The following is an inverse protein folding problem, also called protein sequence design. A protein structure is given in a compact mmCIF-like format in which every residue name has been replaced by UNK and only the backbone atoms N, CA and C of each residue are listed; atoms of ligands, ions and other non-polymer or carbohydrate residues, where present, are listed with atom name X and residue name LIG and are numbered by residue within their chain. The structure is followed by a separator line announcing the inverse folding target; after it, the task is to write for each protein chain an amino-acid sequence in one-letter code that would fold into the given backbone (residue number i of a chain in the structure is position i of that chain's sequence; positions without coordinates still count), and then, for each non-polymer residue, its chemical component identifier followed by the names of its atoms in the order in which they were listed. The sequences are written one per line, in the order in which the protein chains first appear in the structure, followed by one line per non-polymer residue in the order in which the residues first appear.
data_IF_228537552162
#
_entry.id   IF_228537552162
#
_cell.length_a   1.000
_cell.length_b   1.000
_cell.length_c   1.000
_cell.angle_alpha   90.00
_cell.angle_beta   90.00
_cell.angle_gamma   90.00
#
_symmetry.space_group_name_H-M   'P 1'
#
loop_
_entity.id
_entity.type
_entity.pdbx_description
1 polymer ?
#
# COMPACT_ATOMS: atom_id res chain seq x y z
N UNK A 1 26.36 2.48 28.61
CA UNK A 1 27.41 1.72 27.72
C UNK A 1 26.13 0.44 26.94
N UNK A 2 26.79 0.52 26.12
CA UNK A 2 26.90 -0.86 24.86
C UNK A 2 24.68 -0.64 24.44
N UNK A 3 24.53 -0.37 23.18
CA UNK A 3 23.40 -1.20 22.59
C UNK A 3 23.41 -2.62 22.26
N UNK A 4 22.75 -3.37 22.14
CA UNK A 4 22.86 -4.99 21.70
C UNK A 4 21.64 -4.81 20.37
N UNK A 5 21.45 -4.14 19.51
CA UNK A 5 20.81 -4.68 18.05
C UNK A 5 21.14 -6.53 17.77
N UNK A 6 20.09 -6.85 17.83
CA UNK A 6 20.50 -8.49 16.86
C UNK A 6 18.96 -8.44 15.58
N UNK A 7 19.75 -8.40 14.54
CA UNK A 7 18.98 -8.41 13.42
C UNK A 7 19.19 -9.33 12.34
N UNK A 8 19.01 -11.02 12.15
CA UNK A 8 18.93 -11.20 11.06
C UNK A 8 18.00 -12.38 10.67
N UNK A 9 17.64 -12.08 9.75
CA UNK A 9 16.50 -12.70 8.71
C UNK A 9 17.56 -12.94 7.45
N UNK A 10 17.55 -14.36 7.29
CA UNK A 10 18.31 -14.98 5.60
C UNK A 10 17.10 -16.10 5.07
N UNK A 11 17.10 -15.92 4.10
CA UNK A 11 16.77 -16.75 2.86
C UNK A 11 16.33 -15.75 1.85
N UNK A 12 16.84 -15.51 0.83
CA UNK A 12 17.78 -15.45 -0.23
C UNK A 12 16.54 -16.07 -1.16
N UNK A 13 16.36 -15.48 -2.14
CA UNK A 13 15.49 -15.71 -3.43
C UNK A 13 16.01 -15.54 -4.30
N UNK A 14 16.33 -16.24 -5.59
CA UNK A 14 17.45 -16.78 -6.79
C UNK A 14 16.62 -16.77 -7.95
N UNK A 15 16.26 -16.03 -9.10
CA UNK A 15 16.26 -16.15 -10.39
C UNK A 15 16.14 -14.86 -11.24
N UNK A 16 17.02 -14.65 -12.12
CA UNK A 16 17.13 -13.61 -13.51
C UNK A 16 16.46 -14.60 -14.55
N UNK A 17 15.60 -13.70 -14.91
CA UNK A 17 14.56 -13.95 -16.37
C UNK A 17 14.96 -12.76 -17.01
N UNK A 18 15.44 -13.10 -18.53
CA UNK A 18 15.80 -11.82 -19.84
C UNK A 18 14.87 -11.24 -20.12
N UNK A 19 15.70 -10.26 -20.46
CA UNK A 19 14.20 -8.64 -21.16
C UNK A 19 15.15 -9.36 -22.53
N UNK A 20 13.27 -9.14 -24.02
CA UNK A 20 13.68 -9.17 -24.91
C UNK A 20 13.06 -7.50 -25.59
N UNK A 21 13.65 -7.18 -26.37
CA UNK A 21 13.10 -5.98 -27.04
C UNK A 21 12.22 -5.95 -28.32
N UNK A 22 11.17 -4.60 -28.51
CA UNK A 22 10.76 -4.51 -29.68
C UNK A 22 9.94 -2.99 -29.88
N UNK A 23 10.89 -1.96 -30.32
CA UNK A 23 10.20 -0.53 -30.61
C UNK A 23 10.59 -0.33 -32.36
N UNK A 24 9.67 0.26 -33.48
CA UNK A 24 9.79 1.70 -33.40
C UNK A 24 8.38 2.58 -33.47
N UNK A 25 8.51 3.76 -33.76
CA UNK A 25 7.60 4.03 -33.98
C UNK A 25 8.02 5.19 -35.69
N UNK A 26 7.02 5.58 -36.47
CA UNK A 26 6.98 7.08 -36.67
C UNK A 26 5.71 7.83 -36.39
N UNK A 27 4.82 9.57 -36.25
CA UNK A 27 5.82 9.99 -37.15
C UNK A 27 5.17 10.55 -38.34
N UNK A 28 4.53 11.64 -39.01
CA UNK A 28 3.92 12.86 -38.68
C UNK A 28 3.19 13.55 -39.46
N UNK A 29 2.76 14.75 -39.08
CA UNK A 29 2.31 15.91 -40.22
C UNK A 29 0.89 15.95 -40.36
N UNK A 30 0.18 17.48 -40.82
CA UNK A 30 -0.03 18.82 -40.36
C UNK A 30 -1.42 18.86 -41.38
N UNK A 31 -1.97 20.30 -40.90
CA UNK A 31 -1.62 21.27 -39.43
C UNK A 31 -3.15 21.88 -38.63
N UNK A 32 -3.70 23.41 -39.64
CA UNK A 32 -4.03 24.38 -38.71
C UNK A 32 -5.83 24.74 -39.21
N UNK A 33 -6.90 25.71 -38.44
CA UNK A 33 -7.06 27.16 -38.48
C UNK A 33 -7.73 27.35 -37.45
N UNK A 34 -7.86 28.66 -37.45
CA UNK A 34 -8.75 29.35 -36.13
C UNK A 34 -9.90 29.55 -36.09
N UNK A 35 -11.03 30.49 -35.13
CA UNK A 35 -10.76 30.79 -33.84
C UNK A 35 -11.90 31.76 -33.54
N UNK A 36 -12.91 31.16 -32.70
CA UNK A 36 -13.53 31.88 -31.77
C UNK A 36 -14.24 31.95 -30.33
N UNK A 37 -14.31 32.52 -29.39
CA UNK A 37 -14.59 33.02 -28.69
C UNK A 37 -14.58 32.28 -27.13
N UNK A 38 -14.52 33.01 -25.97
CA UNK A 38 -13.79 32.67 -24.84
C UNK A 38 -15.69 32.24 -23.94
N UNK A 39 -15.65 31.65 -22.77
CA UNK A 39 -16.45 31.94 -21.61
C UNK A 39 -15.41 31.80 -20.57
N UNK A 40 -15.00 32.36 -19.29
CA UNK A 40 -14.00 32.37 -18.60
C UNK A 40 -14.41 32.07 -17.57
N UNK A 41 -15.97 31.27 -17.23
CA UNK A 41 -16.44 30.64 -16.33
C UNK A 41 -16.73 29.48 -16.47
N UNK A 42 -15.65 28.71 -15.91
CA UNK A 42 -15.56 27.21 -15.40
C UNK A 42 -14.49 26.60 -14.57
N UNK A 43 -13.86 27.65 -13.80
CA UNK A 43 -13.09 27.46 -12.61
C UNK A 43 -13.79 26.40 -12.38
N UNK A 44 -13.46 24.59 -12.62
CA UNK A 44 -14.21 23.74 -11.98
C UNK A 44 -14.50 23.91 -10.34
N UNK A 45 -15.48 23.93 -9.78
CA UNK A 45 -15.33 23.50 -8.46
C UNK A 45 -14.88 22.32 -8.02
N UNK A 46 -14.16 22.84 -7.30
CA UNK A 46 -13.11 20.87 -6.75
C UNK A 46 -13.96 20.34 -5.85
N UNK A 47 -14.08 19.35 -6.10
CA UNK A 47 -15.22 18.42 -4.47
C UNK A 47 -14.72 18.50 -3.32
N UNK A 48 -14.73 18.91 -2.56
CA UNK A 48 -14.08 19.24 -1.70
C UNK A 48 -14.20 17.99 -0.49
N UNK A 49 -13.30 17.19 -0.36
CA UNK A 49 -13.29 16.34 0.74
C UNK A 49 -13.81 16.06 1.96
N UNK A 50 -15.21 15.51 2.00
CA UNK A 50 -16.08 15.71 3.36
C UNK A 50 -14.97 15.66 4.91
N UNK A 51 -15.45 16.69 5.47
CA UNK A 51 -14.67 17.32 6.68
C UNK A 51 -14.74 15.74 7.85
N UNK A 52 -13.17 15.28 8.73
CA UNK A 52 -13.42 14.69 9.31
C UNK A 52 -12.85 15.56 10.81
N UNK A 53 -13.95 15.24 12.08
CA UNK A 53 -13.23 15.88 13.21
C UNK A 53 -11.88 15.20 13.95
N UNK A 54 -11.53 14.30 13.33
CA UNK A 54 -10.23 13.73 13.92
C UNK A 54 -9.51 13.04 12.42
N UNK A 55 -8.13 13.02 13.08
CA UNK A 55 -6.64 12.22 11.91
C UNK A 55 -8.12 11.20 11.19
N UNK A 56 -7.75 10.42 10.25
CA UNK A 56 -8.23 9.43 10.00
C UNK A 56 -6.99 8.62 9.09
N UNK A 57 -6.64 7.87 9.66
CA UNK A 57 -6.08 6.54 9.14
C UNK A 57 -6.84 4.87 8.55
N UNK A 58 -6.14 4.97 7.14
CA UNK A 58 -7.35 3.31 6.38
C UNK A 58 -5.70 2.79 6.32
N UNK A 59 -6.41 1.32 7.08
CA UNK A 59 -4.71 0.43 6.25
C UNK A 59 -5.90 -0.78 5.93
N UNK A 60 -5.55 -1.14 4.93
CA UNK A 60 -5.87 -2.13 4.10
C UNK A 60 -5.05 -3.20 4.11
N UNK A 61 -5.44 -4.36 4.70
CA UNK A 61 -4.63 -5.69 4.86
C UNK A 61 -4.83 -6.86 4.04
N UNK A 62 -4.05 -6.87 2.74
CA UNK A 62 -4.33 -8.24 2.37
C UNK A 62 -3.49 -9.33 3.20
N UNK A 63 -4.87 -10.56 3.19
CA UNK A 63 -4.57 -11.70 3.89
C UNK A 63 -3.64 -12.57 3.68
N UNK A 64 -2.62 -13.07 4.20
CA UNK A 64 -1.45 -14.35 3.67
C UNK A 64 -2.46 -15.17 3.05
N UNK A 65 -2.12 -15.90 2.09
CA UNK A 65 -2.70 -17.15 1.05
C UNK A 65 -2.27 -17.71 0.37
N UNK A 66 -1.34 -18.79 0.73
CA UNK A 66 -0.36 -19.96 -0.15
C UNK A 66 -1.15 -20.44 -1.07
N UNK A 67 -2.53 -20.17 -1.62
CA UNK A 67 -3.16 -20.88 -2.29
C UNK A 67 -3.25 -19.70 -3.60
N UNK A 68 -3.51 -18.46 -3.45
CA UNK A 68 -3.87 -17.15 -4.22
C UNK A 68 -2.85 -16.04 -4.56
N UNK A 69 -1.54 -16.61 -3.99
CA UNK A 69 -1.09 -15.45 -3.59
C UNK A 69 0.46 -15.85 -4.46
N UNK A 70 1.61 -15.24 -5.22
CA UNK A 70 2.68 -16.01 -5.31
C UNK A 70 3.83 -15.83 -5.06
N UNK A 71 3.20 -16.05 -3.15
CA UNK A 71 4.09 -15.96 -1.82
C UNK A 71 5.31 -17.28 -1.87
N UNK A 72 5.87 -17.47 -1.44
CA UNK A 72 6.63 -18.68 -0.98
C UNK A 72 5.84 -19.16 0.07
N UNK A 73 5.65 -20.09 0.22
CA UNK A 73 4.52 -20.43 1.09
C UNK A 73 4.87 -20.34 2.70
N UNK A 74 4.06 -19.86 3.38
CA UNK A 74 4.25 -20.20 5.06
C UNK A 74 3.23 -20.96 5.74
N UNK A 75 3.50 -21.42 6.89
CA UNK A 75 2.60 -22.44 7.21
C UNK A 75 1.57 -22.19 7.46
N UNK A 76 0.54 -23.19 6.93
CA UNK A 76 -0.45 -23.01 6.47
C UNK A 76 -1.19 -22.65 7.75
N UNK A 77 -1.63 -22.64 8.72
CA UNK A 77 -2.29 -21.48 9.78
C UNK A 77 -1.81 -19.83 9.58
N UNK A 78 -0.94 -19.68 9.29
CA UNK A 78 -0.24 -18.16 8.86
C UNK A 78 -0.61 -18.03 7.18
N UNK A 79 -0.68 -18.84 6.66
CA UNK A 79 -1.11 -18.86 5.22
C UNK A 79 -2.51 -18.79 4.48
N UNK A 80 -3.58 -18.97 5.34
CA UNK A 80 -4.97 -19.11 5.06
C UNK A 80 -5.57 -17.75 5.08
N UNK A 81 -5.95 -17.68 3.70
CA UNK A 81 -6.43 -16.18 3.58
C UNK A 81 -8.06 -16.05 4.16
N UNK A 82 -8.59 -16.96 4.48
CA UNK A 82 -9.74 -17.38 5.41
C UNK A 82 -9.85 -16.80 6.69
N UNK A 83 -8.99 -17.17 7.18
CA UNK A 83 -8.54 -17.08 8.76
C UNK A 83 -8.15 -15.89 9.57
N UNK A 84 -8.74 -15.57 10.01
CA UNK A 84 -9.04 -14.49 10.47
C UNK A 84 -8.52 -14.39 11.98
N UNK A 85 -8.21 -14.98 12.43
CA UNK A 85 -7.24 -15.55 14.04
C UNK A 85 -6.11 -15.94 13.50
N UNK A 86 -5.70 -17.20 12.71
CA UNK A 86 -4.71 -17.61 12.28
C UNK A 86 -3.51 -16.58 11.06
N UNK A 87 -4.38 -15.74 10.61
CA UNK A 87 -3.46 -14.87 9.67
C UNK A 87 -2.09 -14.40 10.08
N UNK A 88 -1.19 -14.50 9.04
CA UNK A 88 -0.18 -13.77 9.53
C UNK A 88 -0.23 -12.19 9.56
N UNK A 89 -0.78 -11.47 8.64
CA UNK A 89 -0.93 -10.31 8.55
C UNK A 89 -1.98 -9.63 9.57
N UNK A 90 -2.92 -10.51 9.86
CA UNK A 90 -3.81 -10.06 10.75
C UNK A 90 -4.37 -10.63 12.18
N UNK A 91 -4.36 -11.66 12.59
CA UNK A 91 -4.87 -12.37 13.55
C UNK A 91 -3.71 -12.84 14.55
N UNK A 92 -2.64 -13.18 13.51
CA UNK A 92 -1.26 -13.69 14.32
C UNK A 92 -0.77 -13.15 14.90
N UNK A 93 0.27 -13.37 15.98
CA UNK A 93 0.64 -12.60 17.30
C UNK A 93 0.76 -11.03 17.25
N UNK A 94 1.74 -10.66 15.66
CA UNK A 94 2.27 -9.31 15.39
C UNK A 94 1.11 -8.90 14.04
N UNK A 95 0.15 -9.64 13.44
CA UNK A 95 -1.45 -9.30 12.48
C UNK A 95 -1.51 -8.15 13.55
N UNK A 96 -1.98 -6.94 11.96
CA UNK A 96 -2.57 -5.49 12.63
C UNK A 96 -3.47 -5.30 13.92
N UNK A 97 -4.93 -6.21 13.18
CA UNK A 97 -5.73 -6.13 14.27
C UNK A 97 -5.17 -7.11 15.86
N UNK A 98 -3.87 -8.01 15.98
CA UNK A 98 -3.82 -8.25 17.06
C UNK A 98 -2.57 -7.45 17.95
N UNK A 99 -2.00 -6.36 17.23
CA UNK A 99 -0.77 -5.44 17.52
C UNK A 99 -1.83 -4.86 18.36
N UNK A 100 -2.66 -4.45 17.26
CA UNK A 100 -3.23 -2.92 17.90
C UNK A 100 -4.44 -3.25 18.81
N UNK A 101 -4.82 -4.14 18.99
CA UNK A 101 -6.02 -5.02 19.97
C UNK A 101 -5.05 -4.97 21.67
N UNK A 102 -3.99 -5.18 21.54
CA UNK A 102 -3.12 -5.63 22.60
C UNK A 102 -2.45 -4.02 23.47
N UNK A 103 -2.46 -3.23 22.24
CA UNK A 103 -1.46 -2.13 22.41
C UNK A 103 -2.27 -1.06 23.69
N UNK A 104 -1.53 -0.43 24.68
CA UNK A 104 -1.39 0.73 25.56
C UNK A 104 -2.38 1.45 25.13
N UNK A 105 -2.14 2.19 24.13
CA UNK A 105 -2.05 3.84 23.56
C UNK A 105 -3.59 3.45 22.54
N UNK A 106 -3.92 2.38 22.01
CA UNK A 106 -5.03 1.95 21.40
C UNK A 106 -6.39 1.61 22.18
N UNK A 107 -7.65 1.57 21.44
CA UNK A 107 -8.55 1.17 21.53
C UNK A 107 -9.54 0.81 20.93
N UNK A 108 -9.36 -0.45 20.39
CA UNK A 108 -10.83 -1.50 19.80
C UNK A 108 -12.09 -0.90 19.60
N UNK A 109 -13.16 0.28 19.16
CA UNK A 109 -13.94 0.58 19.80
C UNK A 109 -15.08 0.04 18.88
N UNK A 110 -15.05 -0.37 17.34
CA UNK A 110 -16.46 -1.09 16.65
C UNK A 110 -15.14 -2.25 16.04
N UNK A 111 -15.82 -3.74 15.63
CA UNK A 111 -15.20 -4.59 14.69
C UNK A 111 -16.45 -5.33 14.26
N UNK A 112 -16.59 -5.54 12.96
CA UNK A 112 -17.66 -5.78 12.03
C UNK A 112 -17.14 -6.41 11.39
N UNK A 113 -17.79 -7.78 11.14
CA UNK A 113 -18.11 -8.88 10.36
C UNK A 113 -18.40 -8.86 8.81
N UNK A 114 -17.58 -8.79 8.00
CA UNK A 114 -18.29 -9.14 6.27
C UNK A 114 -18.93 -8.14 5.92
N UNK A 115 -18.02 -6.75 6.38
CA UNK A 115 -18.43 -5.55 5.83
C UNK A 115 -18.99 -5.58 4.38
N UNK A 116 -18.29 -6.49 3.38
CA UNK A 116 -18.20 -6.25 2.05
C UNK A 116 -18.24 -7.73 1.56
N UNK A 117 -18.45 -8.56 0.81
CA UNK A 117 -17.73 -9.57 0.14
C UNK A 117 -16.05 -9.67 0.20
N UNK A 118 -15.52 -8.69 -0.02
CA UNK A 118 -14.32 -9.10 -0.26
C UNK A 118 -13.45 -8.60 1.17
N UNK A 119 -13.76 -7.91 2.34
CA UNK A 119 -13.42 -7.80 3.24
C UNK A 119 -14.24 -8.29 4.60
N UNK A 120 -13.49 -9.42 5.29
CA UNK A 120 -13.31 -10.19 6.19
C UNK A 120 -14.06 -9.82 7.45
N UNK A 121 -13.30 -8.14 7.65
CA UNK A 121 -13.19 -8.21 9.22
C UNK A 121 -13.16 -6.29 9.07
N UNK A 122 -13.65 -5.72 9.49
CA UNK A 122 -13.49 -4.08 9.39
C UNK A 122 -13.25 -3.96 11.07
N UNK A 123 -12.12 -3.29 11.40
CA UNK A 123 -11.94 -2.90 13.12
C UNK A 123 -11.63 -1.58 12.85
N UNK A 124 -12.31 -0.83 13.89
CA UNK A 124 -12.01 0.75 14.14
C UNK A 124 -11.13 0.72 15.74
N UNK A 125 -9.95 1.28 15.69
CA UNK A 125 -9.23 1.38 16.78
C UNK A 125 -9.31 3.23 16.86
N UNK A 126 -9.39 3.61 18.13
CA UNK A 126 -9.19 5.06 18.47
C UNK A 126 -7.89 5.11 19.55
N UNK A 127 -6.79 6.08 19.03
CA UNK A 127 -5.86 6.48 19.89
C UNK A 127 -6.08 7.09 20.91
N UNK A 128 -5.91 6.98 21.91
CA UNK A 128 -6.33 7.88 23.15
C UNK A 128 -5.11 8.76 23.76
N UNK A 129 -4.08 8.92 22.93
CA UNK A 129 -3.14 10.36 23.10
C UNK A 129 -3.53 11.33 22.33
N UNK A 130 -3.26 10.72 20.55
CA UNK A 130 -3.66 11.93 19.74
C UNK A 130 -5.12 12.08 19.49
N UNK A 131 -6.00 11.05 19.32
CA UNK A 131 -7.49 11.24 19.34
C UNK A 131 -7.81 10.65 17.91
N UNK A 132 -6.78 10.27 17.25
CA UNK A 132 -6.93 9.38 15.88
C UNK A 132 -7.70 8.13 16.01
N UNK A 133 -8.14 8.21 14.40
CA UNK A 133 -8.93 6.84 14.43
C UNK A 133 -8.69 5.40 12.98
N UNK A 134 -8.50 4.66 13.26
CA UNK A 134 -7.60 4.18 12.35
C UNK A 134 -8.28 3.17 11.75
N UNK A 135 -9.41 2.89 10.99
CA UNK A 135 -10.22 1.87 10.18
C UNK A 135 -8.90 1.09 9.76
N UNK A 136 -9.33 -0.17 9.77
CA UNK A 136 -8.44 -1.34 9.09
C UNK A 136 -9.01 -2.41 9.28
N UNK A 137 -9.30 -2.69 7.47
CA UNK A 137 -9.99 -3.61 6.56
C UNK A 137 -9.18 -5.26 6.17
N UNK A 138 -9.76 -6.04 6.86
CA UNK A 138 -9.14 -7.27 6.09
C UNK A 138 -9.57 -7.82 5.22
N UNK A 139 -9.20 -7.64 4.11
CA UNK A 139 -9.23 -8.24 2.63
C UNK A 139 -8.85 -9.77 2.48
N UNK A 140 -9.88 -10.64 1.70
CA UNK A 140 -9.97 -12.00 1.89
C UNK A 140 -8.83 -12.08 1.20
N UNK A 141 -7.82 -13.40 1.23
CA UNK A 141 -6.50 -13.47 0.64
C UNK A 141 -6.55 -13.50 -0.77
N UNK A 142 -7.46 -14.53 -1.37
CA UNK A 142 -7.71 -14.23 -2.86
C UNK A 142 -8.36 -13.13 -3.28
N UNK A 143 -8.37 -11.96 -2.76
CA UNK A 143 -8.79 -10.38 -3.41
C UNK A 143 -7.89 -9.32 -2.89
N UNK A 144 -6.15 -9.99 -2.61
CA UNK A 144 -5.33 -8.93 -3.08
C UNK A 144 -5.48 -7.96 -3.95
N UNK A 145 -5.56 -8.33 -4.88
CA UNK A 145 -6.01 -7.37 -6.56
C UNK A 145 -6.92 -6.35 -5.97
N UNK A 146 -7.39 -6.27 -5.68
CA UNK A 146 -9.13 -5.65 -5.19
C UNK A 146 -8.47 -4.69 -3.92
N UNK A 147 -7.34 -5.46 -3.14
CA UNK A 147 -7.07 -4.48 -1.96
C UNK A 147 -6.09 -2.96 -2.81
N UNK A 148 -4.93 -4.03 -3.45
CA UNK A 148 -4.13 -2.96 -4.26
C UNK A 148 -4.63 -1.64 -4.85
N UNK A 149 -5.95 -2.22 -5.72
CA UNK A 149 -6.77 -1.27 -6.49
C UNK A 149 -7.63 -0.38 -5.61
N UNK A 150 -7.89 -0.44 -4.55
CA UNK A 150 -8.66 0.02 -3.55
C UNK A 150 -7.42 0.98 -2.59
N UNK A 151 -6.96 0.53 -2.26
CA UNK A 151 -5.09 1.48 -1.75
C UNK A 151 -5.03 2.48 -2.84
N UNK A 152 -4.80 2.36 -3.91
CA UNK A 152 -4.42 3.12 -4.82
C UNK A 152 -5.66 4.58 -5.28
N UNK A 153 -6.89 3.85 -5.04
CA UNK A 153 -8.24 4.60 -5.17
C UNK A 153 -8.23 5.68 -4.00
N UNK A 154 -7.77 5.32 -2.42
CA UNK A 154 -7.96 5.73 -1.25
C UNK A 154 -6.71 6.94 -1.64
N UNK A 155 -5.58 6.55 -1.67
CA UNK A 155 -4.45 7.40 -2.23
C UNK A 155 -4.89 8.39 -2.86
N UNK A 156 -5.36 8.58 -4.16
CA UNK A 156 -5.84 9.35 -4.96
C UNK A 156 -7.18 10.06 -4.40
N UNK A 157 -7.95 9.47 -3.67
CA UNK A 157 -9.12 10.63 -3.39
C UNK A 157 -10.42 10.13 -3.60
N UNK A 158 -10.38 8.70 -4.14
CA UNK A 158 -11.27 8.25 -4.88
C UNK A 158 -12.37 7.45 -4.01
N UNK A 159 -13.25 6.84 -3.93
CA UNK A 159 -13.96 5.55 -3.23
C UNK A 159 -14.13 6.26 -1.57
N UNK A 160 -14.72 7.59 -1.29
CA UNK A 160 -14.76 7.95 -0.08
C UNK A 160 -15.76 7.10 0.92
N UNK A 161 -15.91 6.75 2.17
CA UNK A 161 -16.36 5.60 2.50
C UNK A 161 -16.89 6.36 4.07
N UNK A 162 -18.21 7.25 3.91
CA UNK A 162 -18.78 7.24 5.05
C UNK A 162 -18.80 5.90 6.00
N UNK A 163 -18.13 6.05 7.04
CA UNK A 163 -18.43 5.01 8.04
C UNK A 163 -19.57 5.58 9.75
N UNK A 164 -20.52 5.05 9.65
CA UNK A 164 -21.16 5.63 10.69
C UNK A 164 -21.05 4.16 11.86
N UNK A 165 -20.02 4.99 12.63
CA UNK A 165 -19.29 4.29 13.99
C UNK A 165 -20.83 3.83 14.91
N UNK A 166 -22.00 3.39 14.69
CA UNK A 166 -23.28 3.54 15.26
C UNK A 166 -23.41 2.13 16.41
N UNK A 167 -24.08 2.31 17.35
CA UNK A 167 -23.72 1.42 18.43
C UNK A 167 -23.89 2.29 19.70
N UNK A 168 -22.59 3.67 20.00
CA UNK A 168 -22.75 4.54 21.33
C UNK A 168 -22.50 5.67 20.69
N UNK A 169 -23.67 6.73 20.82
CA UNK A 169 -23.36 8.09 20.58
C UNK A 169 -22.34 9.07 21.15
N UNK A 170 -21.42 8.35 21.49
CA UNK A 170 -19.84 8.90 21.58
C UNK A 170 -18.81 8.95 20.73
N UNK A 171 -19.43 8.50 19.19
CA UNK A 171 -17.99 8.79 18.63
C UNK A 171 -18.63 9.19 17.05
N UNK A 172 -18.12 10.13 16.70
CA UNK A 172 -18.53 10.83 15.56
C UNK A 172 -18.29 9.74 14.16
N UNK A 173 -19.29 10.25 13.22
CA UNK A 173 -19.20 9.72 11.66
C UNK A 173 -17.55 9.65 11.16
N UNK A 174 -17.31 8.58 10.02
CA UNK A 174 -16.04 8.80 10.07
C UNK A 174 -15.81 8.68 7.97
N UNK A 175 -15.12 9.76 7.81
CA UNK A 175 -15.07 9.83 6.39
C UNK A 175 -13.93 8.88 5.63
N UNK A 176 -13.95 8.14 5.72
CA UNK A 176 -12.60 6.84 5.67
C UNK A 176 -12.62 6.83 3.83
N UNK A 177 -11.65 5.49 3.74
CA UNK A 177 -11.31 5.33 2.12
C UNK A 177 -10.20 6.76 1.56
N UNK A 178 -11.02 7.12 -0.03
CA UNK A 178 -10.66 8.41 0.05
C UNK A 178 -10.76 10.13 0.52
N UNK A 179 -11.25 9.92 1.90
CA UNK A 179 -11.49 10.88 2.71
C UNK A 179 -10.52 10.54 3.91
N UNK A 180 -9.68 9.90 4.20
CA UNK A 180 -8.68 9.09 4.42
C UNK A 180 -7.74 10.56 4.59
N UNK A 181 -6.54 10.70 5.75
CA UNK A 181 -5.42 11.12 6.01
C UNK A 181 -3.83 10.81 5.50
N UNK A 182 -3.88 9.43 6.09
CA UNK A 182 -3.09 8.62 5.73
C UNK A 182 -3.63 6.83 5.66
N UNK A 183 -2.95 6.56 4.16
CA UNK A 183 -3.66 5.28 3.26
C UNK A 183 -2.32 4.26 3.64
N UNK A 184 -2.71 3.24 4.15
CA UNK A 184 -2.10 2.01 4.44
C UNK A 184 -2.07 0.49 3.96
N UNK A 185 -1.34 -0.01 3.13
CA UNK A 185 -1.15 -1.15 2.99
C UNK A 185 -0.48 -2.26 3.44
N UNK A 186 -0.84 -3.49 3.59
CA UNK A 186 -0.33 -4.33 4.17
C UNK A 186 -0.70 -5.29 4.12
N UNK A 187 0.51 -6.38 3.19
CA UNK A 187 0.41 -7.90 2.64
C UNK A 187 1.30 -8.12 2.17
N UNK A 188 1.05 -9.44 1.13
CA UNK A 188 2.17 -9.40 -0.46
C UNK A 188 2.09 -8.27 -1.35
N UNK A 189 3.64 -8.35 -1.87
CA UNK A 189 3.60 -7.27 -2.89
C UNK A 189 2.92 -8.09 -4.29
N UNK A 190 1.64 -7.61 -4.61
CA UNK A 190 0.84 -8.57 -5.66
C UNK A 190 1.32 -7.78 -6.67
N UNK A 191 1.90 -6.75 -7.09
CA UNK A 191 2.31 -6.27 -8.03
C UNK A 191 3.29 -6.49 -8.58
N UNK A 192 4.08 -7.76 -8.15
CA UNK A 192 4.79 -8.69 -8.47
C UNK A 192 4.69 -9.94 -9.33
N UNK A 193 3.16 -10.82 -9.23
CA UNK A 193 2.36 -11.18 -9.74
C UNK A 193 1.26 -10.68 -10.56
N UNK A 194 1.01 -9.38 -10.60
CA UNK A 194 -0.06 -9.37 -11.66
C UNK A 194 0.48 -7.38 -12.10
N UNK A 195 -0.67 -7.31 -12.69
CA UNK A 195 -0.68 -5.60 -13.30
C UNK A 195 -1.66 -5.21 -13.11
N UNK A 196 -2.26 -4.07 -12.43
CA UNK A 196 -3.80 -3.58 -12.56
C UNK A 196 -4.41 -3.00 -13.63
N UNK A 197 -5.35 -3.26 -14.10
CA UNK A 197 -6.16 -2.78 -15.29
C UNK A 197 -6.21 -1.23 -15.09
N UNK A 198 -5.98 -0.30 -14.23
CA UNK A 198 -5.40 0.86 -14.38
C UNK A 198 -5.04 1.30 -13.22
N UNK A 199 -4.28 2.81 -13.06
CA UNK A 199 -3.86 3.45 -12.25
C UNK A 199 -4.63 4.74 -11.98
N UNK A 200 -5.08 4.83 -10.68
CA UNK A 200 -5.78 6.47 -10.65
C UNK A 200 -5.04 7.65 -10.80
N UNK A 201 -5.34 9.00 -11.12
CA UNK A 201 -4.85 10.36 -10.69
C UNK A 201 -5.26 10.88 -10.25
N UNK A 202 -4.78 11.70 -8.94
CA UNK A 202 -5.34 12.22 -8.02
C UNK A 202 -6.31 13.02 -8.79
N UNK A 203 -8.04 12.74 -7.38
CA UNK A 203 -9.09 13.55 -7.88
C UNK A 203 -9.09 14.64 -7.57
N UNK A 204 -8.34 15.22 -5.98
CA UNK A 204 -8.69 16.36 -5.09
C UNK A 204 -7.02 17.13 -4.90
N UNK A 205 -7.34 18.59 -4.55
CA UNK A 205 -6.17 19.10 -3.86
C UNK A 205 -5.23 18.66 -2.80
N UNK A 206 -5.63 17.58 -1.93
CA UNK A 206 -5.07 17.14 -0.76
C UNK A 206 -3.80 15.61 -1.42
N UNK A 207 -3.09 15.89 -1.00
CA UNK A 207 -1.69 14.90 -0.74
C UNK A 207 -1.84 13.81 0.71
N UNK A 208 -2.77 12.90 0.17
CA UNK A 208 -2.85 11.85 1.85
C UNK A 208 -1.64 11.40 1.53
N UNK A 209 -0.89 10.87 3.01
CA UNK A 209 -0.16 10.04 3.09
C UNK A 209 -0.48 8.60 2.88
N UNK A 210 1.31 7.67 2.47
CA UNK A 210 0.76 6.78 2.42
C UNK A 210 2.04 5.90 2.79
N UNK A 211 1.62 4.86 3.11
CA UNK A 211 2.51 3.52 3.95
C UNK A 211 2.31 2.37 3.05
N UNK A 212 3.36 1.44 2.64
CA UNK A 212 3.51 0.50 1.93
C UNK A 212 4.18 -0.63 2.45
N UNK A 213 3.61 -1.59 3.32
CA UNK A 213 4.18 -2.81 3.44
C UNK A 213 4.14 -3.88 2.99
N UNK A 214 4.60 -4.32 2.14
CA UNK A 214 4.69 -5.58 1.50
C UNK A 214 6.28 -5.66 0.53
N UNK A 215 6.90 -6.42 0.74
CA UNK A 215 8.27 -6.67 -0.25
C UNK A 215 8.56 -5.88 -1.59
N UNK A 216 9.48 -5.28 -1.52
CA UNK A 216 10.36 -4.54 -2.63
C UNK A 216 9.25 -3.18 -2.42
N UNK A 217 8.38 -2.86 -2.17
CA UNK A 217 7.03 -2.08 -2.04
C UNK A 217 7.54 -0.64 -3.17
N UNK A 218 8.79 -0.17 -2.56
CA UNK A 218 9.18 1.22 -3.35
C UNK A 218 9.35 1.26 -4.89
N UNK A 219 10.21 0.06 -5.39
CA UNK A 219 9.81 -0.15 -6.81
C UNK A 219 8.98 0.07 -7.76
N UNK A 220 8.02 -0.86 -7.04
CA UNK A 220 6.39 -1.12 -7.68
C UNK A 220 5.57 -0.34 -7.61
N UNK A 221 5.26 0.46 -6.11
CA UNK A 221 4.16 1.17 -6.28
C UNK A 221 4.65 2.63 -6.29
N UNK A 222 5.83 2.88 -6.47
CA UNK A 222 6.10 4.24 -6.53
C UNK A 222 5.44 4.90 -7.73
N UNK A 223 5.58 4.76 -9.07
CA UNK A 223 4.93 4.80 -9.95
C UNK A 223 3.07 5.22 -9.93
N UNK A 224 2.68 4.44 -9.60
CA UNK A 224 1.14 4.34 -8.97
C UNK A 224 1.10 5.33 -8.21
N UNK A 225 1.77 5.24 -7.23
CA UNK A 225 1.44 6.12 -5.80
C UNK A 225 1.92 7.59 -6.15
N UNK A 226 2.89 7.60 -7.45
CA UNK A 226 2.80 9.27 -7.36
C UNK A 226 1.74 9.48 -8.84
N UNK A 227 1.31 8.82 -9.76
CA UNK A 227 0.20 9.17 -10.27
C UNK A 227 -0.87 9.73 -9.30
N UNK A 228 -1.42 9.06 -8.14
CA UNK A 228 -2.34 8.95 -7.26
C UNK A 228 -2.13 10.33 -6.71
N UNK A 229 -0.69 11.01 -6.70
CA UNK A 229 -1.04 12.53 -6.01
C UNK A 229 -0.19 12.29 -4.29
N UNK A 230 -0.57 10.83 -4.43
CA UNK A 230 0.07 10.82 -2.64
C UNK A 230 1.34 11.11 -1.94
N UNK A 231 1.42 11.17 -1.15
CA UNK A 231 2.76 11.47 -0.47
C UNK A 231 3.58 10.20 0.20
N UNK A 232 4.76 9.48 -0.16
CA UNK A 232 5.48 8.11 0.19
C UNK A 232 5.78 8.75 1.81
N UNK A 233 5.11 7.97 2.82
CA UNK A 233 5.48 8.21 4.48
C UNK A 233 6.67 7.10 4.35
N UNK A 234 6.75 6.09 4.24
CA UNK A 234 6.91 4.87 4.49
C UNK A 234 6.89 3.67 3.54
N UNK A 235 7.92 2.63 2.64
CA UNK A 235 7.73 1.98 2.14
C UNK A 235 9.08 1.15 2.37
N UNK A 236 8.81 -0.37 1.74
CA UNK A 236 10.18 -1.23 2.32
C UNK A 236 11.19 -0.76 0.80
N UNK A 237 12.35 -1.54 0.74
CA UNK A 237 13.07 -1.27 -0.36
C UNK A 237 13.94 -2.71 -0.31
N UNK A 238 14.60 -2.96 -1.17
CA UNK A 238 15.46 -3.78 -1.60
C UNK A 238 16.38 -3.11 -2.27
N UNK A 239 17.17 -2.99 -1.13
CA UNK A 239 18.60 -2.08 -1.77
C UNK A 239 19.47 -3.47 -2.52
N UNK A 240 19.75 -3.61 -3.70
CA UNK A 240 20.69 -4.10 -4.69
C UNK A 240 22.12 -3.20 -3.80
N UNK A 241 22.72 -3.98 -3.19
CA UNK A 241 24.18 -3.73 -2.90
C UNK A 241 24.70 -3.45 -4.00
N UNK A 242 25.56 -2.44 -5.09
CA UNK A 242 26.00 -2.01 -5.98
C UNK A 242 27.43 -2.31 -5.15
N UNK A 243 28.02 -3.59 -4.94
CA UNK A 243 29.02 -3.51 -3.77
C UNK A 243 30.08 -4.71 -4.79
N UNK A 244 29.94 -4.83 -6.30
CA UNK A 244 30.93 -5.91 -6.67
C UNK A 244 30.74 -5.58 -8.24
N UNK A 245 31.03 -4.47 -8.87
CA UNK A 245 31.94 -4.05 -9.51
C UNK A 245 33.70 -3.57 -10.14
N UNK A 246 33.97 -3.24 -8.37
CA UNK A 246 35.17 -2.35 -8.55
C UNK A 246 36.25 -3.22 -8.10
N UNK A 247 35.60 -4.58 -7.67
CA UNK A 247 36.82 -5.62 -7.38
C UNK A 247 37.97 -6.14 -8.19
N UNK A 248 36.78 -6.35 -9.53
CA UNK A 248 37.57 -7.55 -10.40
C UNK A 248 38.19 -6.97 -11.51
N UNK A 249 38.88 -5.94 -11.62
CA UNK A 249 39.92 -4.72 -11.84
C UNK A 249 41.05 -4.81 -11.99
N UNK A 250 41.52 -5.31 -10.78
CA UNK A 250 42.65 -5.41 -10.38
C UNK A 250 43.29 -6.95 -10.02
N UNK A 251 43.93 -7.26 -11.25
CA UNK A 251 44.92 -8.67 -11.35
C UNK A 251 46.22 -7.69 -12.19
N UNK A 252 46.65 -6.98 -11.47
CA UNK A 252 48.43 -6.71 -12.06
C UNK A 252 48.88 -7.76 -12.75
N UNK A 253 49.42 -7.25 -14.07
CA UNK A 253 50.77 -8.55 -14.65
C UNK A 253 51.68 -8.93 -13.49
N UNK A 254 52.19 -10.23 -12.84
CA UNK A 254 53.02 -10.71 -12.62
C UNK A 254 54.43 -10.44 -13.47
N UNK A 255 55.35 -10.32 -13.54
CA UNK A 255 56.51 -10.12 -14.23
C UNK A 255 57.35 -10.63 -13.53
N UNK A 256 57.90 -12.13 -13.83
CA UNK A 256 58.85 -12.69 -13.34
C UNK A 256 60.21 -12.86 -14.96
N UNK A 257 61.22 -12.43 -14.46
CA UNK A 257 62.25 -12.85 -15.57
C UNK A 257 63.69 -13.73 -14.92
N UNK A 258 64.14 -14.71 -15.80
CA UNK A 258 65.08 -15.73 -15.87
C UNK A 258 64.28 -17.26 -16.07
#
# INVERSE_FOLDING_TARGET
MSNGSSLFITAVLSALAACSAGTPVPSANSSPDANKSANPSSLQQTESRPPNTARIIHVLVALCDNEHQGIVPVPARLGNGEDLQGNLYWGAAYGVRSFFAKSGDWKLIVQTQNPTSVVLERCIFHNKMGGAYMIADAYRGAEIKKAIVDFFDYASGNKIDTIDAEGNSKHPTINAGGAADLVVFVGHNGLMDFVLPSHPAQKDGKRRGAIILCCASKSYFSAPLRKAGANPILWTALEKNSFDQSLRGSRRKGNDRY
#
